data_IF_905997549343
#
_entry.id   IF_905997549343
#
_cell.length_a   1.000
_cell.length_b   1.000
_cell.length_c   1.000
_cell.angle_alpha   90.00
_cell.angle_beta   90.00
_cell.angle_gamma   90.00
#
_symmetry.space_group_name_H-M   'P 1'
#
loop_
_entity.id
_entity.type
_entity.pdbx_description
1 polymer ?
#
# COMPACT_ATOMS: atom_id res chain seq x y z
N UNK A 1 -10.11 1.29 3.70
CA UNK A 1 -9.32 0.43 4.15
C UNK A 1 -9.41 0.85 5.75
N UNK A 2 -10.16 -0.31 6.32
CA UNK A 2 -10.69 -0.46 8.00
C UNK A 2 -9.03 -1.15 8.45
N UNK A 3 -7.99 -0.45 9.33
CA UNK A 3 -7.22 -0.91 10.11
C UNK A 3 -7.44 -1.68 11.09
N UNK A 4 -7.35 -2.60 11.45
CA UNK A 4 -7.53 -3.90 13.21
C UNK A 4 -6.48 -4.47 13.25
N UNK A 5 -6.57 -3.57 14.97
CA UNK A 5 -5.97 -4.34 15.96
C UNK A 5 -6.65 -4.07 17.43
N UNK A 6 -7.23 -4.74 18.08
CA UNK A 6 -7.81 -4.79 19.52
C UNK A 6 -8.27 -5.94 20.35
N UNK A 7 -7.48 -5.99 21.21
CA UNK A 7 -7.61 -7.07 22.51
C UNK A 7 -9.38 -7.56 22.61
N UNK A 8 -9.56 -8.66 22.82
CA UNK A 8 -10.87 -9.33 22.13
C UNK A 8 -11.84 -8.95 23.43
N UNK A 9 -11.81 -8.26 24.32
CA UNK A 9 -12.07 -8.09 25.45
C UNK A 9 -13.29 -7.27 25.82
N UNK A 10 -13.24 -6.37 24.86
CA UNK A 10 -14.41 -5.05 24.72
C UNK A 10 -14.60 -5.16 23.16
N UNK A 11 -15.95 -4.95 23.11
CA UNK A 11 -16.73 -4.45 21.54
C UNK A 11 -15.53 -3.49 21.21
N UNK A 12 -14.65 -2.81 20.57
CA UNK A 12 -14.15 -1.95 20.13
C UNK A 12 -14.66 -1.10 19.45
N UNK A 13 -14.61 0.45 19.87
CA UNK A 13 -15.07 1.66 18.81
C UNK A 13 -14.92 1.37 17.66
N UNK A 14 -16.28 1.01 16.90
CA UNK A 14 -16.00 0.71 14.85
C UNK A 14 -15.19 1.56 14.50
N UNK A 15 -14.83 2.87 14.44
CA UNK A 15 -13.34 3.97 14.68
C UNK A 15 -12.93 4.21 15.99
N UNK A 16 -11.53 3.94 15.59
CA UNK A 16 -10.57 4.20 16.75
C UNK A 16 -9.13 4.16 16.13
N UNK A 17 -8.36 5.17 17.36
CA UNK A 17 -6.51 5.54 16.61
C UNK A 17 -5.93 4.20 16.28
N UNK A 18 -4.95 4.20 15.45
CA UNK A 18 -4.36 2.83 15.41
C UNK A 18 -2.79 2.93 15.12
N UNK A 19 -2.23 2.55 15.28
CA UNK A 19 -0.44 3.09 15.22
C UNK A 19 -0.02 2.10 14.41
N UNK A 20 0.65 3.35 13.31
CA UNK A 20 1.29 2.24 11.98
C UNK A 20 3.00 2.44 11.75
N UNK A 21 3.80 2.28 12.18
CA UNK A 21 5.38 1.85 12.34
C UNK A 21 5.38 3.93 13.49
N UNK A 22 5.73 4.29 13.62
CA UNK A 22 5.91 5.84 14.06
C UNK A 22 4.90 6.57 13.96
N UNK A 23 3.93 6.32 12.88
CA UNK A 23 2.33 7.02 12.69
C UNK A 23 1.52 6.83 13.94
N UNK A 24 0.90 7.71 14.58
CA UNK A 24 -0.20 7.36 15.56
C UNK A 24 -1.15 8.20 14.83
N UNK A 25 -2.34 7.23 14.28
CA UNK A 25 -3.26 8.04 13.46
C UNK A 25 -4.70 7.94 14.07
N UNK A 26 -5.34 9.20 13.96
CA UNK A 26 -6.51 9.51 14.63
C UNK A 26 -7.72 8.73 14.67
N UNK A 27 -7.47 8.07 13.57
CA UNK A 27 -9.05 6.91 13.45
C UNK A 27 -8.33 5.57 12.31
N UNK A 28 -8.82 4.71 12.14
CA UNK A 28 -8.60 3.62 11.27
C UNK A 28 -9.35 3.82 10.10
N UNK A 29 -8.98 4.79 9.71
CA UNK A 29 -10.13 4.97 8.54
C UNK A 29 -9.39 5.92 7.32
N UNK A 30 -8.80 5.19 6.36
CA UNK A 30 -7.71 5.43 5.20
C UNK A 30 -8.41 5.54 4.13
N UNK A 31 -7.79 6.60 3.17
CA UNK A 31 -8.26 6.79 1.72
C UNK A 31 -7.39 5.54 1.11
N UNK A 32 -7.99 4.81 0.21
CA UNK A 32 -7.47 3.64 -0.73
C UNK A 32 -6.53 4.28 -1.89
N UNK A 33 -5.30 4.23 -2.06
CA UNK A 33 -4.43 4.55 -3.55
C UNK A 33 -5.23 4.00 -4.36
N UNK A 34 -5.82 5.45 -5.52
CA UNK A 34 -6.71 4.83 -6.61
C UNK A 34 -6.12 5.45 -7.95
N UNK A 35 -5.54 4.98 -8.76
CA UNK A 35 -4.92 5.73 -9.89
C UNK A 35 -5.94 6.31 -10.90
N UNK A 36 -5.69 7.81 -11.16
CA UNK A 36 -6.28 8.75 -12.02
C UNK A 36 -7.44 8.98 -10.92
N UNK A 37 -7.37 8.95 -9.67
CA UNK A 37 -8.29 9.54 -9.05
C UNK A 37 -7.79 10.05 -7.76
N UNK A 38 -6.69 9.65 -6.83
CA UNK A 38 -7.07 10.17 -5.45
C UNK A 38 -5.17 11.08 -5.45
N UNK A 39 -5.51 12.03 -6.74
CA UNK A 39 -4.86 13.41 -6.37
C UNK A 39 -5.11 13.98 -5.56
N UNK A 40 -4.45 15.13 -5.48
CA UNK A 40 -4.31 16.17 -4.09
C UNK A 40 -5.44 16.58 -3.46
N UNK A 41 -6.38 17.28 -4.81
CA UNK A 41 -7.59 17.74 -4.39
C UNK A 41 -8.81 16.92 -3.87
N UNK A 42 -8.66 15.45 -4.61
CA UNK A 42 -9.46 14.67 -4.30
C UNK A 42 -9.25 14.30 -2.46
N UNK A 43 -7.34 13.39 -2.46
CA UNK A 43 -7.21 13.74 -0.73
C UNK A 43 -7.51 14.29 0.26
N UNK A 44 -7.81 16.26 -0.30
CA UNK A 44 -7.98 17.10 0.63
C UNK A 44 -9.37 17.10 0.93
N UNK A 45 -10.23 16.64 -0.23
CA UNK A 45 -11.81 16.33 0.08
C UNK A 45 -11.77 15.39 0.87
N UNK A 46 -11.33 14.17 0.72
CA UNK A 46 -11.64 12.56 1.90
C UNK A 46 -11.42 13.02 3.10
N UNK A 47 -10.13 14.13 3.61
CA UNK A 47 -9.66 14.47 4.82
C UNK A 47 -10.57 15.45 5.51
N UNK A 48 -11.21 16.32 4.47
CA UNK A 48 -12.51 16.96 4.91
C UNK A 48 -13.72 16.03 5.76
N UNK A 49 -13.94 14.88 4.84
CA UNK A 49 -14.80 13.93 6.00
C UNK A 49 -14.73 12.87 6.24
N UNK A 50 -13.11 12.94 7.15
CA UNK A 50 -12.49 11.90 8.11
C UNK A 50 -11.52 11.00 7.57
N UNK A 51 -11.13 10.91 6.50
CA UNK A 51 -9.83 10.12 6.01
C UNK A 51 -8.28 10.72 7.14
N UNK A 52 -8.19 9.68 8.05
CA UNK A 52 -7.09 9.60 8.80
C UNK A 52 -5.80 9.66 8.31
N UNK A 53 -5.62 8.53 6.77
CA UNK A 53 -4.74 8.73 6.22
C UNK A 53 -5.07 8.65 4.68
N UNK A 54 -4.49 9.25 3.94
CA UNK A 54 -4.53 9.30 2.07
C UNK A 54 -3.69 9.06 1.92
N UNK A 55 -3.20 8.42 0.66
CA UNK A 55 -2.29 7.87 -0.40
C UNK A 55 -2.39 8.63 -1.36
N UNK A 56 -1.24 8.73 -2.30
CA UNK A 56 -1.00 8.93 -3.68
C UNK A 56 -1.89 8.20 -4.39
N UNK A 57 -1.52 8.13 -5.73
CA UNK A 57 -1.79 7.41 -6.96
C UNK A 57 -0.62 6.71 -7.02
N UNK A 58 -0.50 5.22 -7.09
CA UNK A 58 0.72 4.39 -7.51
C UNK A 58 1.25 5.32 -8.80
N UNK A 59 3.26 5.14 -8.22
CA UNK A 59 4.30 5.43 -9.41
C UNK A 59 4.86 4.34 -8.86
N UNK A 60 5.73 4.41 -10.16
CA UNK A 60 6.90 3.12 -9.90
C UNK A 60 8.44 4.17 -9.49
N UNK A 61 9.24 3.72 -9.26
CA UNK A 61 10.57 4.61 -8.88
C UNK A 61 11.22 5.57 -10.04
N UNK A 62 11.08 5.26 -10.68
CA UNK A 62 11.51 5.99 -12.21
C UNK A 62 10.86 7.47 -12.51
N UNK A 63 9.09 6.86 -12.10
CA UNK A 63 8.20 8.01 -12.14
C UNK A 63 8.44 9.33 -11.45
N UNK A 64 8.64 8.93 -9.74
CA UNK A 64 9.21 8.95 -8.61
C UNK A 64 10.49 10.54 -8.85
N UNK A 65 11.71 9.56 -9.63
CA UNK A 65 13.00 10.27 -9.49
C UNK A 65 12.81 11.37 -10.75
N UNK A 66 12.25 10.75 -11.80
CA UNK A 66 12.25 11.66 -13.21
C UNK A 66 10.67 11.57 -13.61
N UNK A 67 9.85 12.68 -12.82
CA UNK A 67 8.67 12.87 -13.38
C UNK A 67 8.45 13.63 -14.50
N UNK A 68 9.11 14.34 -15.16
CA UNK A 68 9.41 14.81 -16.20
C UNK A 68 9.46 13.86 -17.54
N UNK A 69 10.11 13.08 -17.59
CA UNK A 69 9.94 12.35 -18.34
C UNK A 69 9.32 11.46 -18.65
N UNK A 70 7.90 11.37 -17.62
CA UNK A 70 7.01 10.08 -18.21
C UNK A 70 5.61 10.48 -18.40
N UNK A 71 5.89 12.18 -18.92
CA UNK A 71 4.54 12.91 -19.26
C UNK A 71 3.95 12.14 -20.79
N UNK A 72 4.87 11.49 -21.38
CA UNK A 72 4.34 11.01 -22.89
C UNK A 72 3.83 9.76 -22.96
N UNK A 73 3.47 8.87 -21.94
CA UNK A 73 2.78 7.65 -21.92
C UNK A 73 1.17 7.41 -21.76
N UNK A 74 1.20 8.12 -20.89
CA UNK A 74 -0.44 8.37 -20.09
C UNK A 74 -0.75 9.60 -20.42
N UNK A 75 -1.59 10.44 -21.39
CA UNK A 75 -2.25 12.09 -20.79
C UNK A 75 -2.61 11.95 -19.45
N UNK A 76 -2.95 11.02 -18.54
CA UNK A 76 -4.15 11.29 -17.40
C UNK A 76 -3.08 11.79 -15.98
N UNK A 77 -2.11 11.19 -16.67
CA UNK A 77 -0.94 11.71 -15.05
C UNK A 77 -0.08 12.85 -15.88
N UNK A 78 -1.21 14.30 -15.06
CA UNK A 78 -0.67 15.64 -15.31
C UNK A 78 -0.47 16.03 -13.97
N UNK A 79 1.57 16.47 -13.50
CA UNK A 79 1.82 17.19 -12.81
C UNK A 79 2.92 16.03 -11.55
N UNK A 80 3.42 16.36 -10.90
CA UNK A 80 3.93 15.95 -9.78
C UNK A 80 3.30 14.63 -9.10
N UNK A 81 3.54 13.38 -8.93
CA UNK A 81 3.48 12.34 -8.11
C UNK A 81 3.01 12.67 -6.77
N UNK A 82 4.50 13.21 -6.39
CA UNK A 82 4.75 13.79 -4.80
C UNK A 82 3.67 14.91 -4.37
N UNK A 83 3.07 15.62 -5.48
CA UNK A 83 2.34 17.16 -5.22
C UNK A 83 1.15 16.66 -4.18
N UNK A 84 1.61 17.77 -3.14
CA UNK A 84 0.80 17.72 -1.55
C UNK A 84 0.70 19.14 -1.08
N UNK A 85 -0.01 19.30 0.02
CA UNK A 85 -0.50 20.76 0.34
C UNK A 85 -0.46 20.57 2.09
N UNK A 86 0.29 21.53 2.80
CA UNK A 86 0.23 21.07 4.61
C UNK A 86 -0.54 20.66 5.34
N UNK A 87 -2.12 20.62 4.71
CA UNK A 87 -2.88 20.06 5.05
C UNK A 87 -3.30 18.58 4.35
N UNK A 88 -2.62 18.40 3.79
CA UNK A 88 -2.59 16.55 3.39
C UNK A 88 -1.94 15.87 3.98
N UNK A 89 -2.16 15.66 5.23
CA UNK A 89 -0.87 14.99 5.60
C UNK A 89 -1.60 14.56 7.13
N UNK A 90 -1.71 12.61 7.44
CA UNK A 90 -0.36 12.14 7.03
C UNK A 90 -0.57 11.10 5.51
N UNK A 91 0.60 11.55 5.00
CA UNK A 91 0.29 10.59 3.38
C UNK A 91 1.49 10.15 3.44
N UNK A 92 0.79 8.78 2.95
CA UNK A 92 1.55 7.94 2.42
C UNK A 92 1.62 8.05 0.81
N UNK A 93 2.96 7.55 0.63
CA UNK A 93 3.48 7.34 -1.21
C UNK A 93 3.62 5.56 -1.68
N UNK A 94 2.15 5.99 -2.58
CA UNK A 94 2.13 4.30 -3.00
C UNK A 94 3.36 4.46 -3.99
N UNK A 95 4.45 2.86 -4.04
CA UNK A 95 5.48 2.75 -5.00
C UNK A 95 4.75 1.33 -5.56
N UNK A 96 4.83 1.14 -6.88
CA UNK A 96 5.31 0.09 -7.45
C UNK A 96 6.83 -0.88 -7.56
N UNK A 97 7.13 -1.28 -6.97
CA UNK A 97 8.70 -2.10 -6.69
C UNK A 97 8.70 -2.94 -7.83
N UNK A 98 9.22 -3.05 -8.95
CA UNK A 98 9.53 -4.16 -10.03
C UNK A 98 11.36 -4.32 -10.65
N UNK A 99 11.58 -5.53 -10.82
CA UNK A 99 13.08 -5.98 -11.08
C UNK A 99 13.79 -4.90 -11.35
N UNK A 100 15.21 -4.53 -11.31
CA UNK A 100 15.70 -3.48 -11.81
C UNK A 100 15.27 -2.07 -11.46
N UNK A 101 14.35 -2.19 -10.78
CA UNK A 101 14.06 -0.43 -10.33
C UNK A 101 14.96 0.03 -9.62
N UNK A 102 15.02 1.08 -9.61
CA UNK A 102 16.43 2.12 -8.23
C UNK A 102 14.72 2.45 -7.16
N UNK A 103 14.49 1.44 -6.48
CA UNK A 103 13.62 1.81 -5.12
C UNK A 103 14.10 1.84 -3.84
N UNK A 104 15.05 1.74 -3.94
CA UNK A 104 16.02 2.59 -2.57
C UNK A 104 15.95 3.76 -3.44
N UNK A 105 16.73 4.12 -4.12
CA UNK A 105 16.80 5.77 -4.76
C UNK A 105 15.45 6.78 -4.38
N UNK A 106 14.03 5.94 -4.83
CA UNK A 106 12.78 6.27 -4.62
C UNK A 106 12.29 6.56 -3.20
N UNK A 107 12.60 5.91 -2.40
CA UNK A 107 12.36 5.71 -1.49
C UNK A 107 12.95 6.89 -0.53
N UNK A 108 14.20 6.79 -0.34
CA UNK A 108 15.28 8.46 -0.14
C UNK A 108 15.02 9.12 -0.35
N UNK A 109 14.24 9.49 -1.59
CA UNK A 109 14.17 10.62 -2.48
C UNK A 109 12.71 11.35 -1.59
N UNK A 110 11.70 10.05 -1.45
CA UNK A 110 10.40 10.43 -0.67
C UNK A 110 10.45 11.28 0.12
N UNK A 111 11.37 10.38 1.21
CA UNK A 111 12.06 10.68 2.62
C UNK A 111 12.62 11.98 2.38
N UNK A 112 13.12 12.65 1.77
CA UNK A 112 13.94 13.93 1.82
C UNK A 112 13.32 14.93 1.31
N UNK A 113 11.91 14.80 0.28
CA UNK A 113 10.82 15.74 -0.11
C UNK A 113 9.92 16.33 1.46
N UNK A 114 9.62 15.23 2.37
CA UNK A 114 9.79 15.62 3.55
C UNK A 114 8.05 16.39 3.73
N UNK A 115 7.36 15.45 2.52
CA UNK A 115 5.71 15.41 2.44
C UNK A 115 5.23 14.47 2.36
N UNK A 116 5.70 13.04 2.57
CA UNK A 116 5.29 11.74 2.36
C UNK A 116 5.29 11.47 4.36
N UNK A 117 4.57 10.76 4.93
CA UNK A 117 4.89 10.38 6.08
C UNK A 117 4.80 8.89 6.41
N UNK A 118 4.52 8.00 5.40
CA UNK A 118 4.83 6.78 4.64
C UNK A 118 4.77 6.08 3.22
N UNK A 119 5.91 4.75 3.55
CA UNK A 119 6.08 4.31 2.09
C UNK A 119 5.10 3.48 2.01
N UNK A 120 4.07 2.99 0.83
CA UNK A 120 3.58 1.54 0.35
C UNK A 120 3.75 0.85 -0.94
N UNK A 121 4.11 -0.10 -0.08
CA UNK A 121 4.46 -1.01 -1.41
C UNK A 121 3.48 -1.20 -1.93
N UNK A 122 2.82 -1.35 -3.68
CA UNK A 122 1.98 -2.38 -3.63
C UNK A 122 2.01 -3.39 -4.63
N UNK A 123 1.88 -4.38 -3.97
CA UNK A 123 1.17 -5.91 -4.45
C UNK A 123 0.12 -6.38 -4.86
N UNK A 124 -0.85 -5.27 -5.21
CA UNK A 124 -2.05 -5.45 -5.08
C UNK A 124 -3.33 -5.23 -6.43
N UNK A 125 -2.15 -4.27 -7.69
CA UNK A 125 -2.86 -4.17 -8.77
C UNK A 125 -2.95 -5.85 -10.01
N UNK A 126 -4.47 -5.77 -9.90
CA UNK A 126 -4.45 -6.66 -11.34
C UNK A 126 -4.58 -6.14 -12.47
N UNK A 127 -4.12 -5.09 -12.38
CA UNK A 127 -4.13 -4.51 -14.43
C UNK A 127 -3.27 -6.06 -15.35
N UNK A 128 -3.56 -6.19 -16.03
CA UNK A 128 -3.02 -6.67 -16.87
C UNK A 128 -1.72 -7.28 -17.35
N UNK A 129 -1.46 -5.39 -17.66
CA UNK A 129 0.08 -4.99 -18.15
C UNK A 129 1.02 -4.79 -17.23
N UNK A 130 0.51 -4.23 -16.09
CA UNK A 130 1.29 -4.46 -14.64
C UNK A 130 1.70 -5.37 -14.38
N UNK A 131 0.84 -6.80 -14.45
CA UNK A 131 1.12 -8.27 -13.66
C UNK A 131 1.70 -8.84 -14.89
N UNK A 132 1.61 -8.64 -15.76
CA UNK A 132 2.50 -9.11 -17.14
C UNK A 132 4.05 -8.38 -16.93
N UNK A 133 4.19 -7.66 -16.67
CA UNK A 133 5.68 -7.33 -16.01
C UNK A 133 6.36 -7.98 -14.89
N UNK A 134 5.20 -8.55 -14.20
CA UNK A 134 5.99 -9.48 -13.32
C UNK A 134 5.95 -8.42 -11.55
N UNK A 135 5.02 -7.26 -11.93
CA UNK A 135 4.66 -6.32 -10.65
C UNK A 135 3.26 -6.48 -9.96
N UNK A 136 3.18 -5.48 -9.54
CA UNK A 136 1.47 -5.37 -8.19
C UNK A 136 1.21 -7.00 -8.17
N UNK A 137 0.37 -7.10 -8.79
CA UNK A 137 -0.53 -8.59 -8.51
C UNK A 137 0.27 -9.90 -8.42
N UNK A 138 1.02 -10.04 -9.41
CA UNK A 138 1.95 -10.65 -9.78
C UNK A 138 3.04 -11.21 -9.16
N UNK A 139 3.55 -10.52 -7.69
CA UNK A 139 4.31 -10.43 -7.10
C UNK A 139 3.32 -11.40 -5.58
N UNK A 140 2.32 -11.58 -5.72
CA UNK A 140 1.64 -12.53 -4.76
C UNK A 140 1.44 -13.99 -4.73
N UNK A 141 2.95 -14.45 -6.16
CA UNK A 141 3.43 -15.86 -6.29
C UNK A 141 4.94 -15.91 -5.85
N UNK A 142 5.60 -14.67 -5.57
CA UNK A 142 6.66 -14.66 -5.31
C UNK A 142 6.58 -14.27 -3.92
N UNK A 143 6.58 -14.95 -2.79
CA UNK A 143 6.74 -14.06 -1.59
C UNK A 143 8.31 -13.86 -0.84
N UNK A 144 9.32 -14.14 -1.51
CA UNK A 144 10.72 -14.03 -1.77
C UNK A 144 11.33 -12.41 -2.05
N UNK A 145 10.55 -12.49 -3.68
CA UNK A 145 10.95 -11.38 -4.19
C UNK A 145 10.25 -10.25 -3.59
N UNK A 146 8.71 -10.29 -2.76
CA UNK A 146 8.69 -9.38 -2.23
C UNK A 146 8.65 -8.89 -0.93
N UNK A 147 9.43 -9.94 0.18
CA UNK A 147 10.14 -9.73 1.28
C UNK A 147 11.44 -8.44 1.13
N UNK A 148 12.24 -8.78 -0.44
CA UNK A 148 13.27 -8.60 -0.55
C UNK A 148 13.17 -6.90 -0.96
N UNK A 149 11.55 -6.48 -1.48
CA UNK A 149 11.39 -5.74 -1.69
C UNK A 149 10.88 -3.88 -0.66
N UNK A 150 10.21 -4.68 0.47
CA UNK A 150 10.15 -4.58 1.55
C UNK A 150 11.26 -4.16 2.26
N UNK A 151 12.19 -5.17 3.06
CA UNK A 151 13.46 -5.24 3.18
C UNK A 151 14.39 -3.78 2.95
N UNK A 152 14.63 -3.76 1.27
CA UNK A 152 15.29 -2.72 0.50
C UNK A 152 14.90 -1.39 0.83
N UNK A 153 13.17 -1.23 0.90
CA UNK A 153 12.34 0.10 1.01
C UNK A 153 13.30 -0.01 2.74
N UNK A 154 12.63 -0.46 3.68
CA UNK A 154 12.65 -0.50 5.44
C UNK A 154 14.08 -0.06 5.61
N UNK A 155 15.13 -0.09 4.47
CA UNK A 155 17.22 0.39 4.57
C UNK A 155 16.67 1.48 4.27
N UNK A 156 16.20 1.64 3.09
CA UNK A 156 16.44 2.64 2.11
C UNK A 156 16.28 4.47 2.80
N UNK A 157 15.17 4.50 3.97
CA UNK A 157 14.80 5.94 4.69
C UNK A 157 13.71 5.69 5.59
N UNK A 158 14.00 6.69 6.56
CA UNK A 158 13.28 6.62 7.87
C UNK A 158 11.74 6.87 8.36
N UNK A 159 11.07 6.56 6.78
CA UNK A 159 9.72 6.53 6.91
C UNK A 159 9.13 5.05 7.04
N UNK A 160 7.95 5.15 8.19
CA UNK A 160 7.49 3.46 8.26
C UNK A 160 6.88 3.03 6.88
N UNK A 161 7.11 1.92 6.12
CA UNK A 161 6.94 1.22 5.24
C UNK A 161 6.06 0.46 5.87
N UNK A 162 4.63 0.39 4.63
CA UNK A 162 3.47 -1.11 4.30
C UNK A 162 3.38 -1.22 3.08
N UNK A 163 2.35 -2.26 3.32
CA UNK A 163 2.35 -3.43 1.36
C UNK A 163 1.23 -2.61 1.40
N UNK A 164 0.54 -3.23 0.40
CA UNK A 164 -0.88 -3.30 0.09
C UNK A 164 -0.88 -4.48 -0.78
N UNK A 165 -1.66 -5.55 -0.56
CA UNK A 165 -2.04 -7.03 -1.30
C UNK A 165 -3.32 -7.44 -1.47
N UNK A 166 -3.50 -8.52 -2.36
CA UNK A 166 -4.88 -9.38 -2.25
C UNK A 166 -4.78 -10.43 -1.35
N UNK A 167 -5.62 -11.28 -1.27
CA UNK A 167 -5.64 -12.12 -0.71
C UNK A 167 -4.87 -13.44 -1.02
N UNK A 168 -5.07 -13.26 -2.80
CA UNK A 168 -4.13 -14.38 -3.72
C UNK A 168 -4.21 -13.95 -5.06
N UNK A 169 -3.13 -14.13 -5.76
CA UNK A 169 -3.73 -14.18 -7.34
C UNK A 169 -4.83 -14.62 -8.08
N UNK A 170 -5.26 -15.85 -7.86
CA UNK A 170 -6.35 -16.37 -8.11
C UNK A 170 -7.12 -17.30 -6.27
N UNK A 171 -8.46 -17.51 -6.82
CA UNK A 171 -8.96 -18.28 -6.11
C UNK A 171 -8.57 -19.37 -4.55
N UNK A 172 -7.72 -19.79 -5.42
CA UNK A 172 -7.15 -21.62 -4.87
C UNK A 172 -6.78 -21.08 -3.71
N UNK A 173 -6.84 -22.53 -2.97
CA UNK A 173 -6.12 -22.29 -1.73
C UNK A 173 -4.57 -22.33 -1.33
N UNK A 174 -3.64 -22.61 -2.79
CA UNK A 174 -2.18 -21.96 -2.31
C UNK A 174 -1.86 -20.93 -2.90
N UNK A 175 -2.72 -20.31 -3.46
CA UNK A 175 -2.90 -18.84 -4.10
C UNK A 175 -2.47 -17.83 -2.31
N UNK A 176 -3.47 -18.40 -1.75
CA UNK A 176 -4.41 -17.49 -0.79
C UNK A 176 -2.88 -18.04 0.57
N UNK A 177 -2.46 -19.46 0.36
CA UNK A 177 -1.49 -19.59 1.03
C UNK A 177 0.09 -18.63 1.20
N UNK A 178 0.28 -18.28 -0.52
CA UNK A 178 1.22 -17.58 -1.08
C UNK A 178 1.35 -16.25 -0.68
N UNK A 179 -0.08 -15.90 -0.52
CA UNK A 179 -0.17 -14.47 -0.33
C UNK A 179 -0.24 -13.85 1.63
N UNK A 180 -0.75 -14.71 2.24
CA UNK A 180 -0.59 -15.12 3.68
C UNK A 180 0.88 -14.78 4.21
N UNK A 181 1.90 -15.63 3.32
CA UNK A 181 3.29 -15.95 3.19
C UNK A 181 4.17 -14.57 3.24
N UNK A 182 3.95 -13.75 2.06
CA UNK A 182 4.31 -12.48 1.71
C UNK A 182 3.82 -11.16 2.60
N UNK A 183 2.92 -11.72 3.57
CA UNK A 183 2.90 -10.70 4.22
C UNK A 183 3.41 -10.88 5.77
N UNK A 184 3.69 -12.09 5.94
CA UNK A 184 4.58 -12.84 6.95
C UNK A 184 5.58 -12.58 7.03
N UNK A 185 6.58 -12.34 5.64
CA UNK A 185 7.70 -12.19 5.08
C UNK A 185 7.83 -10.70 5.10
N UNK A 186 6.62 -10.00 4.89
CA UNK A 186 7.01 -8.84 4.84
C UNK A 186 6.75 -8.08 6.21
N UNK A 187 6.05 -8.55 7.32
CA UNK A 187 6.09 -8.32 8.91
C UNK A 187 8.00 -8.56 9.22
N UNK A 188 8.32 -9.53 8.94
CA UNK A 188 9.55 -9.86 9.17
C UNK A 188 10.66 -8.84 8.68
N UNK A 189 10.47 -8.32 7.65
CA UNK A 189 11.33 -7.69 6.56
C UNK A 189 11.16 -6.05 7.30
N UNK A 190 10.10 -5.74 7.86
CA UNK A 190 10.08 -4.52 8.54
C UNK A 190 8.96 -3.85 8.09
N UNK A 191 7.78 -4.51 8.06
CA UNK A 191 7.08 -3.74 7.33
C UNK A 191 6.01 -3.44 8.70
N UNK A 192 5.46 -2.20 8.90
CA UNK A 192 4.72 -1.45 9.83
C UNK A 192 3.44 -1.55 9.76
N UNK A 193 2.23 -2.02 8.52
CA UNK A 193 0.94 -2.64 8.58
C UNK A 193 0.63 -3.15 6.97
N UNK A 194 -0.03 -3.89 7.08
CA UNK A 194 -0.83 -4.52 6.02
C UNK A 194 -2.16 -4.16 5.03
N UNK A 195 -2.08 -3.63 4.29
CA UNK A 195 -3.26 -3.32 3.67
C UNK A 195 -4.06 -4.25 2.89
N UNK A 196 -5.18 -5.36 3.18
CA UNK A 196 -5.66 -6.19 2.39
C UNK A 196 -7.04 -5.81 1.82
N UNK A 197 -6.96 -5.91 0.38
CA UNK A 197 -7.90 -6.29 -0.77
C UNK A 197 -8.73 -7.15 -0.27
N UNK A 198 -9.46 -7.77 0.59
CA UNK A 198 -10.32 -9.44 0.65
C UNK A 198 -11.20 -9.63 -0.77
N UNK A 199 -10.10 -9.79 -1.99
CA UNK A 199 -10.37 -10.62 -3.31
C UNK A 199 -9.34 -10.63 -4.17
N UNK A 200 -9.22 -11.82 -4.61
CA UNK A 200 -8.24 -12.37 -5.66
C UNK A 200 -7.59 -11.46 -6.37
N UNK A 201 -6.85 -11.02 -7.24
CA UNK A 201 -6.50 -10.14 -8.19
C UNK A 201 -7.55 -10.73 -9.81
N UNK A 202 -7.86 -12.44 -10.07
CA UNK A 202 -8.50 -12.48 -10.63
C UNK A 202 -10.11 -12.41 -10.69
N UNK A 203 -10.32 -12.28 -9.70
CA UNK A 203 -11.42 -11.64 -9.33
C UNK A 203 -11.95 -10.33 -9.65
N UNK A 204 -10.47 -9.04 -9.72
CA UNK A 204 -11.20 -7.71 -9.92
C UNK A 204 -11.74 -7.12 -8.87
N UNK A 205 -13.06 -6.77 -9.78
CA UNK A 205 -14.10 -5.99 -8.64
C UNK A 205 -15.38 -7.29 -8.74
N UNK A 206 -15.71 -8.32 -9.40
CA UNK A 206 -16.38 -9.06 -10.09
C UNK A 206 -16.95 -9.74 -8.82
N UNK A 207 -17.17 -9.61 -7.55
CA UNK A 207 -17.23 -10.39 -6.78
C UNK A 207 -17.46 -9.80 -4.67
N UNK A 208 -18.24 -9.97 -4.10
CA UNK A 208 -18.10 -9.72 -2.57
C UNK A 208 -16.76 -10.07 -2.13
N UNK A 209 -16.56 -8.99 -1.42
CA UNK A 209 -15.09 -8.83 -0.80
C UNK A 209 -15.46 -9.94 0.51
N UNK A 210 -14.69 -10.50 0.94
CA UNK A 210 -14.03 -11.63 1.82
C UNK A 210 -13.64 -11.22 3.33
N UNK A 211 -14.86 -10.66 4.03
CA UNK A 211 -14.54 -10.33 5.43
C UNK A 211 -13.73 -11.30 6.25
N UNK A 212 -14.28 -12.22 6.09
CA UNK A 212 -13.62 -13.75 7.47
C UNK A 212 -12.32 -13.58 7.24
N UNK A 213 -12.00 -13.48 5.78
CA UNK A 213 -9.95 -13.82 5.46
C UNK A 213 -9.47 -12.55 5.88
N UNK A 214 -10.21 -11.19 6.03
CA UNK A 214 -9.54 -9.82 7.15
C UNK A 214 -9.18 -10.34 8.33
N UNK A 215 -10.38 -10.93 9.08
CA UNK A 215 -10.22 -11.24 10.47
C UNK A 215 -9.29 -12.90 10.17
N UNK A 216 -9.12 -13.32 10.10
CA UNK A 216 -7.93 -14.45 9.98
C UNK A 216 -6.79 -13.89 9.44
N UNK A 217 -6.01 -12.61 9.27
CA UNK A 217 -4.96 -12.22 8.86
C UNK A 217 -4.19 -11.42 9.60
N UNK A 218 -5.80 -10.68 10.63
CA UNK A 218 -5.51 -9.48 11.75
C UNK A 218 -4.46 -10.49 12.85
N UNK A 219 -5.44 -11.74 12.90
CA UNK A 219 -5.07 -12.93 13.95
C UNK A 219 -3.82 -13.81 13.91
N UNK A 220 -3.44 -13.67 12.46
CA UNK A 220 -2.19 -14.17 11.88
C UNK A 220 -0.79 -13.61 11.49
N UNK A 221 -0.87 -12.12 11.93
CA UNK A 221 0.34 -11.19 11.69
C UNK A 221 0.48 -10.56 12.92
N UNK A 222 1.73 -10.07 13.55
CA UNK A 222 2.01 -9.36 14.56
C UNK A 222 1.67 -7.42 14.25
N UNK A 223 1.34 -7.57 13.17
CA UNK A 223 1.05 -6.18 12.54
C UNK A 223 -0.65 -5.74 12.22
N UNK A 224 -0.74 -4.39 12.71
CA UNK A 224 -2.20 -3.83 11.88
C UNK A 224 -2.22 -4.18 10.63
N UNK A 225 -3.51 -4.60 10.34
CA UNK A 225 -3.99 -5.23 8.96
C UNK A 225 -5.26 -4.23 8.61
#
# INVERSE_FOLDING_TARGET
MVLLRTPMNKTPDLIHSVRVGSLLLASNLALAPMHGRTGLAFRLMARRFGAALTHTEMATPEELLRPERHRGGNRRKCGDPLASAPEDRPLGVQILPHRGAPLAEAVAHVAARRNADLVDLNFACPSKRIAGEGCGAALLRDPHAAARFVEEAVRSGPLPVTIKVRYGYTDAAEDRRLALELARGAAAAGAAAVTLHARSALQRYDRRADWAIIRHWAEALPLPV
#
